data_IF_455327876258
#
_entry.id   IF_455327876258
#
_cell.length_a   1.000
_cell.length_b   1.000
_cell.length_c   1.000
_cell.angle_alpha   90.00
_cell.angle_beta   90.00
_cell.angle_gamma   90.00
#
_symmetry.space_group_name_H-M   'P 1'
#
loop_
_entity.id
_entity.type
_entity.pdbx_description
1 polymer ?
#
# COMPACT_ATOMS: atom_id res chain seq x y z
N UNK A 1 -22.82 8.74 -77.01
CA UNK A 1 -22.18 7.36 -76.86
C UNK A 1 -20.94 6.96 -76.05
N UNK A 2 -21.45 6.21 -75.03
CA UNK A 2 -20.68 5.33 -73.82
C UNK A 2 -21.72 4.12 -73.46
N UNK A 3 -20.82 3.05 -73.71
CA UNK A 3 -21.31 2.19 -73.50
C UNK A 3 -21.25 0.91 -72.25
N UNK A 4 -22.17 0.52 -71.86
CA UNK A 4 -22.26 -0.31 -70.76
C UNK A 4 -21.24 -1.72 -70.59
N UNK A 5 -20.52 -1.74 -69.90
CA UNK A 5 -19.67 -3.02 -69.84
C UNK A 5 -20.27 -3.81 -68.13
N UNK A 6 -20.67 -5.20 -68.03
CA UNK A 6 -20.97 -5.26 -67.07
C UNK A 6 -19.86 -6.58 -66.66
N UNK A 7 -19.48 -6.67 -65.28
CA UNK A 7 -18.81 -7.92 -64.80
C UNK A 7 -19.35 -8.32 -63.91
N UNK A 8 -19.70 -10.18 -63.74
CA UNK A 8 -20.62 -10.44 -62.78
C UNK A 8 -20.17 -10.77 -61.32
N UNK A 9 -21.21 -11.09 -60.26
CA UNK A 9 -21.07 -11.78 -58.99
C UNK A 9 -20.51 -12.70 -59.18
N UNK A 10 -19.26 -13.19 -58.26
CA UNK A 10 -19.16 -14.78 -57.83
C UNK A 10 -19.04 -14.66 -56.22
N UNK A 11 -20.15 -15.55 -55.84
CA UNK A 11 -19.60 -16.30 -54.29
C UNK A 11 -19.28 -16.96 -54.20
N UNK A 12 -17.78 -17.25 -53.33
CA UNK A 12 -16.90 -17.73 -53.23
C UNK A 12 -17.90 -18.55 -51.78
N UNK A 13 -17.91 -19.61 -51.52
CA UNK A 13 -18.32 -20.58 -50.52
C UNK A 13 -17.60 -20.51 -49.26
N UNK A 14 -17.85 -19.77 -48.18
CA UNK A 14 -17.04 -19.94 -47.21
C UNK A 14 -17.00 -21.49 -45.80
N UNK A 15 -15.76 -21.91 -45.77
CA UNK A 15 -15.96 -23.67 -45.42
C UNK A 15 -16.27 -23.68 -43.88
N UNK A 16 -17.19 -23.88 -43.61
CA UNK A 16 -16.83 -24.03 -42.04
C UNK A 16 -15.44 -24.34 -41.07
N UNK A 17 -14.98 -23.84 -40.59
CA UNK A 17 -13.61 -23.58 -39.33
C UNK A 17 -13.68 -25.02 -38.69
N UNK A 18 -13.17 -26.20 -38.96
CA UNK A 18 -13.01 -26.58 -38.31
C UNK A 18 -11.79 -27.07 -36.89
N UNK A 19 -12.52 -26.41 -35.58
CA UNK A 19 -11.45 -26.02 -34.66
C UNK A 19 -10.87 -27.26 -34.29
N UNK A 20 -9.51 -27.10 -34.21
CA UNK A 20 -8.66 -28.18 -33.65
C UNK A 20 -8.89 -27.86 -32.39
N UNK A 21 -8.81 -28.88 -31.47
CA UNK A 21 -9.00 -28.85 -29.92
C UNK A 21 -7.60 -28.51 -29.32
N UNK A 22 -7.52 -27.37 -28.83
CA UNK A 22 -6.33 -26.84 -28.36
C UNK A 22 -6.01 -27.25 -26.83
N UNK A 23 -4.95 -28.32 -26.73
CA UNK A 23 -5.12 -29.39 -25.80
C UNK A 23 -3.95 -28.23 -24.58
N UNK A 24 -4.14 -27.90 -23.36
CA UNK A 24 -3.47 -27.39 -22.37
C UNK A 24 -1.80 -27.77 -22.08
N UNK A 25 -0.74 -27.00 -21.89
CA UNK A 25 0.31 -27.21 -22.14
C UNK A 25 0.66 -26.30 -20.78
N UNK A 26 1.32 -27.24 -19.53
CA UNK A 26 1.73 -26.82 -18.58
C UNK A 26 3.41 -26.86 -17.85
N UNK A 27 3.88 -25.97 -17.72
CA UNK A 27 5.50 -25.73 -17.41
C UNK A 27 5.23 -25.73 -16.08
N UNK A 28 7.02 -25.65 -15.31
CA UNK A 28 7.68 -24.91 -14.16
C UNK A 28 9.09 -24.39 -14.40
N UNK A 29 8.98 -23.23 -15.38
CA UNK A 29 10.60 -23.08 -15.40
C UNK A 29 11.55 -22.70 -14.38
N UNK A 30 12.69 -22.87 -15.08
CA UNK A 30 13.55 -23.03 -14.37
C UNK A 30 14.59 -21.74 -13.30
N UNK A 31 13.88 -20.34 -13.51
CA UNK A 31 14.45 -19.28 -13.15
C UNK A 31 12.79 -18.50 -12.94
N UNK A 32 12.87 -18.89 -11.26
CA UNK A 32 11.67 -17.99 -10.34
C UNK A 32 11.45 -18.57 -9.10
N UNK A 33 12.71 -18.78 -8.82
CA UNK A 33 12.46 -19.75 -6.94
C UNK A 33 12.49 -17.98 -6.32
N UNK A 34 11.47 -17.30 -5.32
CA UNK A 34 11.77 -16.44 -4.49
C UNK A 34 12.22 -17.00 -3.44
N UNK A 35 12.90 -16.43 -2.93
CA UNK A 35 13.55 -17.24 -1.39
C UNK A 35 12.94 -16.38 -0.21
N UNK A 36 12.18 -16.39 0.59
CA UNK A 36 12.12 -15.79 1.75
C UNK A 36 13.14 -16.18 2.57
N UNK A 37 13.79 -14.65 3.35
CA UNK A 37 14.62 -14.93 4.19
C UNK A 37 14.54 -15.04 5.94
N UNK A 38 13.28 -15.46 6.21
CA UNK A 38 12.43 -15.46 7.40
C UNK A 38 11.91 -16.90 7.49
N UNK A 39 11.37 -17.13 6.72
CA UNK A 39 10.82 -19.07 6.68
C UNK A 39 11.27 -19.73 5.66
N UNK A 40 11.47 -21.24 5.77
CA UNK A 40 12.04 -22.40 4.77
C UNK A 40 10.55 -22.74 3.72
N UNK A 41 10.20 -22.71 3.10
CA UNK A 41 9.79 -22.98 2.22
C UNK A 41 9.95 -22.57 0.83
N UNK A 42 9.47 -23.46 -0.50
CA UNK A 42 9.71 -23.19 -2.10
C UNK A 42 8.18 -23.28 -2.25
N UNK A 43 8.15 -21.85 -3.47
CA UNK A 43 7.34 -21.69 -3.84
C UNK A 43 7.31 -22.18 -5.39
N UNK A 44 6.23 -22.82 -6.20
CA UNK A 44 6.59 -23.48 -7.46
C UNK A 44 5.82 -22.43 -8.53
N UNK A 45 6.00 -21.12 -9.58
CA UNK A 45 5.66 -20.90 -10.31
C UNK A 45 5.24 -21.79 -11.86
N UNK A 46 3.89 -22.12 -11.41
CA UNK A 46 3.44 -22.98 -13.09
C UNK A 46 2.73 -22.24 -14.03
N UNK A 47 3.35 -22.10 -15.56
CA UNK A 47 2.91 -21.48 -16.21
C UNK A 47 2.14 -22.52 -16.92
N UNK A 48 0.81 -21.94 -17.39
CA UNK A 48 -0.18 -23.01 -18.59
C UNK A 48 -0.90 -21.89 -18.99
N UNK A 49 -0.58 -22.96 -20.59
CA UNK A 49 -1.06 -22.44 -21.95
C UNK A 49 -2.40 -23.39 -22.14
N UNK A 50 -3.24 -22.57 -22.44
CA UNK A 50 -4.86 -23.28 -23.34
C UNK A 50 -4.92 -22.07 -24.32
N UNK A 51 -4.78 -23.02 -26.00
CA UNK A 51 -5.13 -22.23 -26.98
C UNK A 51 -3.87 -21.21 -26.74
N UNK A 52 -4.50 -19.78 -26.77
CA UNK A 52 -3.96 -18.41 -27.52
C UNK A 52 -3.65 -18.16 -25.81
N UNK A 53 -4.19 -18.58 -24.67
CA UNK A 53 -4.22 -17.66 -23.10
C UNK A 53 -3.03 -18.39 -22.86
N UNK A 54 -2.15 -17.73 -21.80
CA UNK A 54 -0.83 -18.05 -21.00
C UNK A 54 -1.36 -17.32 -19.49
N UNK A 55 -1.32 -18.23 -18.53
CA UNK A 55 -1.16 -17.53 -17.56
C UNK A 55 -0.13 -18.15 -16.37
N UNK A 56 0.10 -17.60 -14.86
CA UNK A 56 1.10 -18.52 -14.11
C UNK A 56 0.02 -18.89 -12.72
N UNK A 57 0.26 -19.80 -12.26
CA UNK A 57 -0.72 -20.23 -10.75
C UNK A 57 0.85 -20.70 -9.85
N UNK A 58 0.55 -19.60 -8.91
CA UNK A 58 1.61 -20.04 -7.60
C UNK A 58 1.53 -21.03 -6.53
N UNK A 59 2.12 -22.03 -6.43
CA UNK A 59 1.87 -23.57 -5.92
C UNK A 59 2.51 -24.22 -4.47
N UNK A 60 2.64 -24.17 -4.03
CA UNK A 60 3.59 -25.24 -2.87
C UNK A 60 3.52 -26.55 -2.62
N UNK A 61 4.58 -27.32 -2.11
CA UNK A 61 4.69 -28.62 -2.40
C UNK A 61 3.58 -28.83 -1.96
N UNK A 62 2.69 -28.90 -0.63
CA UNK A 62 1.87 -29.38 -0.52
C UNK A 62 0.53 -29.59 -0.69
N UNK A 63 0.13 -28.26 -1.68
CA UNK A 63 -0.99 -28.24 -2.60
C UNK A 63 -0.83 -29.53 -3.75
N UNK A 64 0.19 -29.41 -4.40
CA UNK A 64 0.65 -30.79 -5.40
C UNK A 64 0.08 -32.00 -4.53
N UNK A 65 1.08 -32.02 -3.20
CA UNK A 65 0.45 -33.63 -2.40
C UNK A 65 -0.85 -33.93 -2.44
N UNK A 66 -1.85 -32.85 -1.90
CA UNK A 66 -3.15 -32.89 -1.79
C UNK A 66 -3.95 -33.00 -2.98
N UNK A 67 -3.39 -32.85 -4.03
CA UNK A 67 -3.71 -33.15 -5.42
C UNK A 67 -3.65 -34.28 -6.01
N UNK A 68 -2.22 -34.56 -5.86
CA UNK A 68 -2.04 -36.52 -5.82
C UNK A 68 -3.06 -37.34 -4.90
N UNK A 69 -2.81 -36.74 -3.50
CA UNK A 69 -3.72 -37.96 -2.92
C UNK A 69 -4.92 -37.80 -3.26
N UNK A 70 -5.69 -36.80 -3.50
CA UNK A 70 -7.05 -36.88 -4.01
C UNK A 70 -7.05 -37.38 -5.24
N UNK A 71 -6.09 -37.72 -6.45
CA UNK A 71 -6.39 -38.25 -7.56
C UNK A 71 -5.77 -39.36 -7.47
N UNK A 72 -4.92 -39.90 -6.53
CA UNK A 72 -4.48 -41.33 -6.44
C UNK A 72 -6.16 -42.34 -5.51
N UNK A 73 -6.46 -41.83 -4.75
CA UNK A 73 -7.61 -42.16 -4.10
C UNK A 73 -8.75 -42.58 -5.16
N UNK A 74 -8.82 -41.26 -6.46
CA UNK A 74 -10.55 -41.38 -7.26
C UNK A 74 -9.90 -42.36 -8.74
N UNK A 75 -8.56 -42.60 -8.74
CA UNK A 75 -7.70 -43.22 -9.63
C UNK A 75 -6.85 -44.16 -9.52
N UNK A 76 -6.83 -45.39 -8.82
CA UNK A 76 -5.47 -45.57 -8.02
C UNK A 76 -4.91 -46.59 -9.41
N UNK A 77 -5.41 -47.01 -10.53
CA UNK A 77 -4.97 -47.85 -11.27
C UNK A 77 -4.32 -46.94 -12.44
N UNK A 78 -4.59 -45.51 -12.22
CA UNK A 78 -3.29 -44.45 -13.47
C UNK A 78 -1.31 -44.11 -12.43
N UNK A 79 -1.41 -45.24 -11.36
CA UNK A 79 -0.07 -45.27 -10.91
C UNK A 79 0.51 -43.68 -11.24
N UNK A 80 -0.32 -42.88 -10.44
CA UNK A 80 0.28 -41.23 -10.48
C UNK A 80 2.01 -40.87 -9.55
N UNK A 81 2.38 -40.61 -9.81
CA UNK A 81 3.93 -40.27 -9.08
C UNK A 81 4.20 -39.12 -8.76
N UNK A 82 4.56 -38.79 -7.07
CA UNK A 82 4.97 -37.41 -7.00
C UNK A 82 6.31 -37.29 -6.61
N UNK A 83 7.28 -36.60 -6.23
CA UNK A 83 8.72 -36.56 -5.82
C UNK A 83 8.34 -36.79 -4.04
N UNK A 84 9.23 -37.10 -3.66
CA UNK A 84 8.63 -37.69 -2.12
C UNK A 84 9.17 -36.38 -1.52
N UNK A 85 8.15 -36.11 -0.29
CA UNK A 85 8.94 -35.57 0.74
C UNK A 85 10.43 -36.55 1.58
N UNK A 86 11.12 -35.19 1.10
CA UNK A 86 12.68 -34.79 1.90
C UNK A 86 12.36 -35.49 3.87
N UNK A 87 12.41 -36.45 4.00
CA UNK A 87 12.18 -36.46 5.79
C UNK A 87 13.75 -36.81 6.48
N UNK A 88 14.70 -36.45 5.68
CA UNK A 88 15.47 -36.75 6.29
C UNK A 88 16.94 -35.65 5.42
N UNK A 89 17.63 -34.22 6.05
CA UNK A 89 18.53 -33.77 5.53
C UNK A 89 17.63 -32.29 4.61
N UNK A 90 19.02 -31.36 4.34
CA UNK A 90 18.67 -30.20 3.88
C UNK A 90 17.41 -29.99 3.18
N UNK A 91 16.04 -29.41 2.98
CA UNK A 91 15.06 -29.15 1.79
C UNK A 91 15.79 -27.74 1.17
N UNK A 92 16.64 -26.95 1.39
CA UNK A 92 16.85 -26.21 0.60
C UNK A 92 18.14 -26.26 -0.43
N UNK A 93 18.29 -27.46 -0.61
CA UNK A 93 19.43 -28.01 -1.31
C UNK A 93 19.25 -28.26 -2.52
N UNK A 94 20.03 -26.83 -3.42
CA UNK A 94 19.88 -26.52 -4.88
C UNK A 94 19.71 -27.96 -5.68
N UNK A 95 20.31 -28.90 -5.41
CA UNK A 95 20.13 -30.18 -6.38
C UNK A 95 18.96 -30.95 -5.80
N UNK A 96 18.11 -31.16 -4.82
CA UNK A 96 16.89 -31.74 -4.31
C UNK A 96 15.91 -30.47 -4.96
N UNK A 97 15.99 -29.35 -4.87
CA UNK A 97 14.89 -28.80 -5.10
C UNK A 97 15.02 -28.71 -6.81
N UNK A 98 15.81 -28.41 -7.28
CA UNK A 98 16.41 -28.88 -8.96
C UNK A 98 15.15 -30.52 -9.36
N UNK A 99 16.07 -31.30 -8.77
CA UNK A 99 15.00 -32.96 -8.60
C UNK A 99 13.63 -32.45 -8.29
N UNK A 100 13.00 -31.73 -7.40
CA UNK A 100 11.90 -32.17 -7.03
C UNK A 100 11.20 -31.25 -7.79
N UNK A 101 11.77 -29.77 -8.43
CA UNK A 101 11.01 -29.21 -9.54
C UNK A 101 10.67 -30.08 -10.92
N UNK A 102 11.68 -30.65 -11.04
CA UNK A 102 11.62 -31.58 -12.10
C UNK A 102 10.54 -32.70 -12.21
N UNK A 103 10.12 -33.40 -10.84
CA UNK A 103 8.87 -34.31 -10.94
C UNK A 103 8.12 -33.57 -10.65
N UNK A 104 7.48 -32.52 -10.19
CA UNK A 104 6.89 -31.53 -10.31
C UNK A 104 6.09 -31.51 -11.41
N UNK A 105 7.18 -31.02 -12.57
CA UNK A 105 6.77 -30.82 -14.10
C UNK A 105 5.98 -31.60 -14.66
N UNK A 106 6.63 -33.10 -14.32
CA UNK A 106 6.17 -34.29 -15.13
C UNK A 106 4.98 -34.75 -14.51
N UNK A 107 4.79 -34.22 -12.92
CA UNK A 107 3.55 -34.78 -12.50
C UNK A 107 2.21 -34.08 -13.10
N UNK A 108 2.73 -32.44 -13.29
CA UNK A 108 1.59 -32.05 -13.82
C UNK A 108 1.33 -31.86 -15.54
N UNK A 109 2.81 -32.16 -15.98
CA UNK A 109 2.38 -32.53 -17.55
C UNK A 109 1.22 -33.96 -17.76
N UNK A 110 1.77 -35.03 -16.97
CA UNK A 110 0.88 -35.93 -16.92
C UNK A 110 -0.67 -35.81 -16.59
N UNK A 111 -1.13 -34.89 -15.96
CA UNK A 111 -2.49 -34.27 -15.34
C UNK A 111 -3.25 -33.96 -16.68
N UNK A 112 -2.51 -32.90 -17.46
CA UNK A 112 -2.97 -32.51 -18.71
C UNK A 112 -2.87 -32.76 -20.28
N UNK A 113 -1.93 -34.06 -20.13
CA UNK A 113 -2.06 -35.50 -21.05
C UNK A 113 -3.16 -36.23 -21.15
N UNK A 114 -3.66 -36.69 -19.95
CA UNK A 114 -4.29 -37.79 -19.52
C UNK A 114 -5.84 -37.26 -19.94
N UNK A 115 -6.86 -37.35 -21.21
CA UNK A 115 -7.99 -36.83 -20.63
C UNK A 115 -9.48 -36.84 -19.84
N UNK A 116 -8.89 -38.45 -19.23
CA UNK A 116 -9.85 -38.35 -17.65
C UNK A 116 -9.16 -37.30 -17.32
N UNK A 117 -8.06 -37.26 -16.65
CA UNK A 117 -7.42 -36.48 -15.50
C UNK A 117 -7.92 -34.91 -15.68
N UNK A 118 -7.41 -34.12 -16.71
CA UNK A 118 -7.26 -32.77 -17.38
C UNK A 118 -8.81 -32.21 -17.01
N UNK A 119 -9.93 -32.84 -17.34
CA UNK A 119 -11.47 -32.60 -16.90
C UNK A 119 -11.55 -32.89 -15.69
N UNK A 120 -11.01 -33.10 -14.69
CA UNK A 120 -11.16 -32.99 -13.72
C UNK A 120 -11.43 -31.83 -12.45
N UNK A 121 -12.61 -31.39 -11.95
CA UNK A 121 -12.61 -30.41 -11.64
C UNK A 121 -11.57 -29.82 -10.25
N UNK A 122 -10.83 -30.92 -9.97
CA UNK A 122 -9.59 -30.52 -8.81
C UNK A 122 -8.69 -30.41 -9.52
N UNK A 123 -8.28 -30.71 -10.46
CA UNK A 123 -6.87 -30.42 -11.71
C UNK A 123 -7.58 -28.88 -12.67
N UNK A 124 -8.61 -29.12 -12.81
CA UNK A 124 -9.16 -27.39 -13.61
C UNK A 124 -9.16 -26.39 -13.05
N UNK A 125 -9.16 -26.57 -11.57
CA UNK A 125 -9.81 -25.60 -10.21
C UNK A 125 -7.74 -25.44 -9.80
N UNK A 126 -6.86 -26.30 -9.98
CA UNK A 126 -5.19 -26.21 -9.25
C UNK A 126 -4.81 -25.67 -10.21
N UNK A 127 -4.78 -25.74 -11.80
CA UNK A 127 -4.32 -25.30 -12.67
C UNK A 127 -5.43 -23.81 -13.08
N UNK A 128 -6.34 -23.15 -12.37
CA UNK A 128 -7.36 -22.27 -13.23
C UNK A 128 -7.54 -22.24 -14.47
N UNK A 129 -8.08 -23.47 -15.14
CA UNK A 129 -8.09 -23.68 -16.65
C UNK A 129 -9.68 -23.03 -17.04
N UNK A 130 -10.49 -22.52 -16.29
CA UNK A 130 -11.57 -22.27 -16.23
C UNK A 130 -12.29 -21.05 -15.89
N UNK A 131 -11.31 -20.06 -16.25
CA UNK A 131 -10.81 -18.72 -15.94
C UNK A 131 -10.66 -18.07 -17.11
N UNK A 132 -11.86 -18.27 -18.41
CA UNK A 132 -11.33 -17.19 -19.53
C UNK A 132 -13.02 -16.74 -20.17
N UNK A 133 -13.29 -15.65 -19.82
CA UNK A 133 -13.46 -14.85 -20.84
C UNK A 133 -13.13 -13.17 -20.24
N UNK A 134 -13.10 -12.30 -21.21
CA UNK A 134 -12.49 -10.79 -20.88
C UNK A 134 -10.96 -11.02 -20.94
N UNK A 135 -9.63 -11.25 -21.68
CA UNK A 135 -8.78 -10.58 -21.68
C UNK A 135 -9.08 -9.46 -22.96
N UNK A 136 -8.97 -8.67 -22.81
CA UNK A 136 -8.42 -7.68 -24.03
C UNK A 136 -8.15 -5.93 -23.27
N UNK A 137 -6.42 -5.35 -23.44
CA UNK A 137 -6.07 -4.03 -23.00
C UNK A 137 -7.11 -3.45 -22.35
N UNK A 138 -6.28 -2.60 -21.45
CA UNK A 138 -7.05 -1.24 -21.15
C UNK A 138 -6.54 -0.35 -21.84
N UNK A 139 -7.53 0.14 -23.03
CA UNK A 139 -6.92 0.91 -23.94
C UNK A 139 -8.24 1.18 -24.93
N UNK A 140 -8.90 2.72 -24.63
CA UNK A 140 -10.32 2.83 -25.55
C UNK A 140 -11.59 2.83 -25.30
N UNK A 141 -12.55 3.84 -25.08
CA UNK A 141 -13.51 4.55 -25.44
C UNK A 141 -14.92 3.66 -24.67
N UNK A 142 -15.33 5.18 -23.92
CA UNK A 142 -16.62 5.58 -23.58
C UNK A 142 -17.75 5.53 -24.70
N UNK A 143 -18.58 5.26 -24.66
CA UNK A 143 -19.76 5.19 -25.52
C UNK A 143 -20.35 4.57 -26.77
N UNK A 144 -21.06 3.91 -26.57
CA UNK A 144 -22.83 4.83 -27.11
C UNK A 144 -23.98 4.11 -26.38
N UNK A 145 -25.17 4.19 -26.26
CA UNK A 145 -26.53 4.18 -25.95
C UNK A 145 -27.16 3.47 -26.59
N UNK A 146 -27.92 1.87 -25.71
CA UNK A 146 -29.67 1.88 -26.04
C UNK A 146 -29.46 0.94 -27.33
N UNK A 147 -30.38 0.01 -27.66
CA UNK A 147 -31.98 -0.16 -27.00
C UNK A 147 -32.25 -2.21 -27.06
N UNK A 148 -33.33 -2.00 -26.29
CA UNK A 148 -34.69 -3.37 -26.99
C UNK A 148 -34.64 -4.30 -25.67
N UNK A 149 -35.34 -3.68 -24.44
CA UNK A 149 -36.86 -4.41 -23.93
C UNK A 149 -36.55 -5.58 -23.53
N UNK A 150 -37.03 -6.30 -22.33
CA UNK A 150 -37.88 -6.89 -22.04
C UNK A 150 -37.96 -8.01 -21.18
N UNK A 151 -38.05 -7.81 -19.81
CA UNK A 151 -38.62 -8.25 -19.05
C UNK A 151 -38.43 -8.16 -17.17
N UNK A 152 -39.42 -7.27 -17.06
CA UNK A 152 -40.30 -7.69 -15.28
C UNK A 152 -39.37 -9.29 -14.49
N UNK A 153 -39.28 -8.96 -13.48
CA UNK A 153 -39.69 -7.86 -12.20
C UNK A 153 -38.92 -8.75 -10.86
N UNK A 154 -38.72 -7.83 -9.57
CA UNK A 154 -38.13 -8.39 -8.24
C UNK A 154 -37.47 -7.58 -7.93
N UNK A 155 -38.15 -6.31 -6.87
CA UNK A 155 -36.88 -5.40 -5.99
C UNK A 155 -36.66 -6.67 -4.97
N UNK A 156 -35.52 -6.49 -4.59
CA UNK A 156 -35.18 -6.59 -3.24
C UNK A 156 -33.71 -6.37 -2.63
N UNK A 157 -33.13 -5.11 -2.66
CA UNK A 157 -32.08 -4.64 -2.42
C UNK A 157 -31.76 -5.24 -0.88
N UNK A 158 -30.82 -6.72 -0.51
CA UNK A 158 -30.33 -6.62 0.90
C UNK A 158 -29.02 -7.67 0.40
N UNK A 159 -28.06 -7.85 0.76
CA UNK A 159 -27.47 -7.31 1.49
C UNK A 159 -25.94 -7.35 2.08
N UNK A 160 -25.31 -5.89 2.10
CA UNK A 160 -23.97 -5.79 2.04
C UNK A 160 -23.56 -6.03 4.11
N UNK A 161 -23.19 -7.35 4.25
CA UNK A 161 -22.72 -7.66 5.75
C UNK A 161 -21.50 -6.54 6.11
N UNK A 162 -21.61 -5.24 6.92
CA UNK A 162 -20.93 -4.43 7.10
C UNK A 162 -20.05 -4.36 8.55
N UNK A 163 -19.92 -5.76 9.07
CA UNK A 163 -19.66 -6.24 10.15
C UNK A 163 -19.95 -5.35 11.44
N UNK A 164 -19.58 -5.75 12.80
CA UNK A 164 -20.04 -5.44 14.12
C UNK A 164 -19.09 -3.86 14.38
N UNK A 165 -19.75 -2.80 14.36
CA UNK A 165 -19.31 -1.72 14.93
C UNK A 165 -19.92 -0.59 14.43
N UNK A 166 -20.91 0.38 15.47
CA UNK A 166 -21.40 1.62 15.28
C UNK A 166 -21.09 1.87 13.79
N UNK A 167 -22.47 2.48 13.32
CA UNK A 167 -23.26 3.42 12.50
C UNK A 167 -22.85 3.19 11.15
N UNK A 168 -23.79 2.76 10.18
CA UNK A 168 -23.33 2.02 8.96
C UNK A 168 -23.30 3.18 7.53
N UNK A 169 -22.96 4.51 7.86
CA UNK A 169 -23.25 5.53 6.93
C UNK A 169 -22.67 5.92 5.97
N UNK A 170 -20.89 5.93 6.04
CA UNK A 170 -20.22 6.44 5.47
C UNK A 170 -19.41 5.18 3.72
N UNK A 171 -19.90 5.51 2.92
CA UNK A 171 -19.42 4.46 1.53
C UNK A 171 -18.92 5.25 0.93
N UNK A 172 -17.92 4.93 -0.34
CA UNK A 172 -17.28 5.38 -1.48
C UNK A 172 -18.32 6.13 -1.94
N UNK A 173 -19.42 5.96 -2.33
CA UNK A 173 -20.41 6.92 -3.55
C UNK A 173 -20.90 7.93 -2.67
N UNK A 174 -20.22 8.23 -1.56
CA UNK A 174 -20.66 9.61 -0.67
C UNK A 174 -19.81 10.83 -1.02
N UNK A 175 -18.28 10.59 -1.25
CA UNK A 175 -17.68 11.29 -2.12
C UNK A 175 -17.56 11.00 -3.98
N UNK A 176 -16.96 12.48 -4.06
CA UNK A 176 -16.78 12.65 -5.71
C UNK A 176 -15.39 12.72 -5.35
N UNK A 177 -14.18 11.51 -5.98
CA UNK A 177 -12.98 11.44 -6.00
C UNK A 177 -12.57 12.07 -7.90
N UNK A 178 -11.85 13.54 -7.13
CA UNK A 178 -11.60 14.54 -8.26
C UNK A 178 -9.95 13.81 -8.30
N UNK A 179 -9.00 14.08 -7.83
CA UNK A 179 -7.59 13.42 -8.61
C UNK A 179 -6.81 12.67 -7.24
N UNK A 180 -6.05 12.04 -7.97
CA UNK A 180 -4.57 11.20 -7.27
C UNK A 180 -3.78 12.72 -6.86
N UNK A 181 -3.41 12.01 -5.61
CA UNK A 181 -2.66 13.27 -5.08
C UNK A 181 -1.75 12.82 -3.91
N UNK A 182 -1.37 11.41 -4.17
CA UNK A 182 -0.26 11.01 -3.19
C UNK A 182 -0.33 9.30 -3.69
N UNK A 183 0.86 8.36 -3.60
CA UNK A 183 0.47 7.07 -4.06
C UNK A 183 1.14 6.27 -2.68
N UNK A 184 0.89 4.97 -2.85
CA UNK A 184 1.37 4.61 -0.96
C UNK A 184 2.18 2.94 -1.41
N UNK A 185 2.85 2.42 -0.34
CA UNK A 185 3.29 1.05 -0.90
C UNK A 185 1.83 0.07 -1.19
N UNK A 186 0.14 0.46 -0.60
CA UNK A 186 -0.17 -0.76 -0.22
C UNK A 186 -1.56 0.41 -1.35
N UNK A 187 -1.51 1.15 -1.87
CA UNK A 187 -2.56 2.21 -2.43
C UNK A 187 -2.19 3.63 -2.75
N UNK A 188 -3.25 4.21 -2.74
CA UNK A 188 -3.62 5.72 -3.51
C UNK A 188 -4.09 6.56 -2.36
N UNK A 189 -3.61 8.08 -2.34
CA UNK A 189 -4.59 8.89 -1.93
C UNK A 189 -5.18 10.11 -2.37
N UNK A 190 -6.02 9.86 -2.72
CA UNK A 190 -7.25 11.17 -3.81
C UNK A 190 -7.61 12.09 -3.14
N UNK A 191 -7.36 13.37 -3.95
CA UNK A 191 -8.80 14.61 -3.37
C UNK A 191 -10.21 14.14 -3.92
N UNK A 192 -10.74 14.08 -2.71
CA UNK A 192 -12.42 13.69 -3.12
C UNK A 192 -13.14 14.90 -2.29
N UNK A 193 -14.44 15.32 -2.92
CA UNK A 193 -15.58 15.93 -2.05
C UNK A 193 -16.56 15.21 -1.58
N UNK A 194 -17.03 15.58 -0.77
CA UNK A 194 -18.24 14.72 0.38
C UNK A 194 -19.41 15.47 0.06
N UNK A 195 -20.45 14.96 -0.65
CA UNK A 195 -21.69 15.22 -1.57
C UNK A 195 -22.61 16.04 -0.53
N UNK A 196 -22.36 15.26 0.64
CA UNK A 196 -23.77 15.91 1.72
C UNK A 196 -23.20 17.81 2.06
N UNK A 197 -21.71 17.77 2.76
CA UNK A 197 -21.28 19.28 3.22
C UNK A 197 -21.12 19.94 1.69
N UNK A 198 -20.15 19.25 0.52
CA UNK A 198 -19.26 19.72 -0.29
C UNK A 198 -17.72 19.93 0.39
N UNK A 199 -17.52 19.33 1.47
CA UNK A 199 -16.25 19.41 2.04
C UNK A 199 -15.37 18.39 1.60
N UNK A 200 -14.15 19.32 1.49
CA UNK A 200 -12.63 18.24 0.44
C UNK A 200 -11.74 17.52 1.76
N UNK A 201 -11.47 16.20 1.14
CA UNK A 201 -11.04 15.32 1.84
C UNK A 201 -9.76 14.82 1.21
N UNK A 202 -8.95 14.49 1.87
CA UNK A 202 -7.74 13.54 1.76
C UNK A 202 -8.06 11.80 1.74
N UNK A 203 -8.54 11.29 0.64
CA UNK A 203 -8.99 10.00 0.82
C UNK A 203 -7.53 8.51 0.55
N UNK A 204 -7.17 8.47 1.86
CA UNK A 204 -6.27 6.96 1.56
C UNK A 204 -7.15 5.72 1.33
N UNK A 205 -6.94 5.08 -0.04
CA UNK A 205 -7.91 4.18 -0.48
C UNK A 205 -6.35 3.12 -0.33
N UNK A 206 -6.80 1.69 0.06
CA UNK A 206 -5.67 0.51 0.21
C UNK A 206 -6.15 -0.52 0.20
N UNK A 207 -5.71 -1.27 -1.20
CA UNK A 207 -6.03 -2.87 -1.14
C UNK A 207 -5.93 -3.72 -0.38
N UNK A 208 -7.19 -4.36 0.68
CA UNK A 208 -6.70 -5.82 1.18
C UNK A 208 -5.98 -6.92 0.94
N UNK A 209 -6.17 -6.94 -0.47
CA UNK A 209 -5.67 -8.28 -1.24
C UNK A 209 -3.75 -7.83 -0.80
N UNK A 210 -3.63 -6.75 -0.82
CA UNK A 210 -2.11 -6.25 -1.20
C UNK A 210 -1.82 -6.32 0.55
N UNK A 211 -2.25 -5.89 1.21
CA UNK A 211 -2.33 -5.93 2.80
C UNK A 211 -1.47 -7.09 3.36
N UNK A 212 -2.92 -7.82 2.93
CA UNK A 212 -2.90 -9.42 3.72
C UNK A 212 -1.37 -10.28 2.85
N UNK A 213 -1.20 -10.07 1.76
CA UNK A 213 0.19 -10.38 0.95
C UNK A 213 1.19 -10.05 1.74
N UNK A 214 1.33 -8.67 2.41
CA UNK A 214 2.49 -8.08 2.75
C UNK A 214 2.29 -8.63 4.30
N UNK A 215 1.69 -9.18 4.78
CA UNK A 215 1.20 -9.40 5.90
C UNK A 215 0.78 -8.20 6.98
N UNK A 216 0.40 -7.23 6.66
CA UNK A 216 0.60 -5.62 7.25
C UNK A 216 -0.57 -5.32 7.85
N UNK A 217 -1.65 -6.13 7.98
CA UNK A 217 -3.04 -6.14 8.66
C UNK A 217 -2.80 -4.99 10.04
N UNK A 218 -2.08 -5.76 10.74
CA UNK A 218 -1.86 -5.19 12.21
C UNK A 218 -1.59 -4.07 12.61
N UNK A 219 -0.76 -3.76 11.87
CA UNK A 219 0.13 -2.06 11.21
C UNK A 219 -1.03 -1.40 11.12
N UNK A 220 -2.13 -1.45 10.22
CA UNK A 220 -3.16 -0.92 9.29
C UNK A 220 -3.90 -0.57 10.34
N UNK A 221 -4.40 -2.37 10.91
CA UNK A 221 -5.48 -1.35 12.11
C UNK A 221 -4.73 -0.70 13.31
N UNK A 222 -3.66 -0.68 13.56
CA UNK A 222 -3.12 0.14 14.26
C UNK A 222 -2.48 1.38 14.35
N UNK A 223 -2.54 1.81 13.15
CA UNK A 223 -2.40 2.83 12.23
C UNK A 223 -4.17 3.71 12.95
N UNK A 224 -5.26 2.90 12.70
CA UNK A 224 -6.44 3.18 12.51
C UNK A 224 -7.01 3.78 14.35
N UNK A 225 -6.77 2.67 14.44
CA UNK A 225 -6.33 2.79 16.25
C UNK A 225 -6.19 3.95 16.76
N UNK A 226 -4.91 4.69 16.33
CA UNK A 226 -4.38 5.83 17.03
C UNK A 226 -5.29 6.95 16.31
N UNK A 227 -5.60 6.40 14.52
CA UNK A 227 -5.88 7.91 14.34
C UNK A 227 -7.33 7.84 15.07
N UNK A 228 -8.10 7.27 15.63
CA UNK A 228 -9.53 7.12 16.23
C UNK A 228 -9.14 7.74 17.96
N UNK A 229 -8.24 7.70 18.57
CA UNK A 229 -7.85 8.05 19.99
C UNK A 229 -8.51 9.83 19.61
N UNK A 230 -9.17 10.46 18.59
CA UNK A 230 -9.94 11.87 18.27
C UNK A 230 -8.95 12.69 18.46
N UNK A 231 -7.45 12.79 17.84
CA UNK A 231 -5.91 13.44 17.85
C UNK A 231 -6.49 14.99 18.49
N UNK A 232 -7.01 16.11 19.14
CA UNK A 232 -7.11 17.06 18.99
C UNK A 232 -6.03 17.59 19.12
N UNK A 233 -5.04 17.93 18.88
CA UNK A 233 -3.66 18.73 18.18
C UNK A 233 -3.83 19.52 16.58
N UNK A 234 -3.57 21.00 16.36
CA UNK A 234 -3.73 21.73 15.58
C UNK A 234 -2.29 21.10 14.32
N UNK A 235 -1.65 20.53 14.67
CA UNK A 235 -0.19 19.80 13.74
C UNK A 235 -0.70 18.54 13.54
N UNK A 236 -1.64 17.78 13.87
CA UNK A 236 -1.99 16.44 13.71
C UNK A 236 -3.13 16.48 12.43
N UNK A 237 -3.07 15.71 11.48
CA UNK A 237 -3.75 15.13 10.36
C UNK A 237 -5.22 14.45 10.99
N UNK A 238 -6.59 14.76 11.51
CA UNK A 238 -7.49 13.87 12.28
C UNK A 238 -8.18 13.04 10.85
N UNK A 239 -8.45 11.90 11.35
CA UNK A 239 -9.64 11.00 10.44
C UNK A 239 -11.20 11.47 11.04
N UNK A 240 -11.83 11.66 10.29
CA UNK A 240 -13.03 11.91 9.64
C UNK A 240 -13.82 10.56 9.87
N UNK A 241 -13.41 9.56 8.60
CA UNK A 241 -14.06 8.36 8.90
C UNK A 241 -13.25 7.61 8.51
N UNK A 242 -13.64 6.27 8.67
CA UNK A 242 -13.17 4.97 8.03
C UNK A 242 -13.90 4.06 7.41
N UNK A 243 -13.80 3.61 6.85
CA UNK A 243 -15.09 2.30 6.06
C UNK A 243 -13.95 1.46 4.97
N UNK A 244 -14.77 0.52 4.60
CA UNK A 244 -14.35 -0.80 3.80
C UNK A 244 -15.08 -0.93 2.87
N UNK A 245 -14.78 -1.24 2.05
CA UNK A 245 -15.74 -2.12 0.81
C UNK A 245 -14.78 -4.14 0.72
N UNK A 246 -15.75 -4.68 0.00
CA UNK A 246 -14.79 -6.29 -0.11
C UNK A 246 -13.98 -6.37 -0.06
N UNK A 247 -13.16 -5.55 -1.34
CA UNK A 247 -11.46 -5.42 -1.38
C UNK A 247 -11.07 -4.28 -0.90
N UNK A 248 -11.51 -3.22 -0.44
CA UNK A 248 -10.53 -2.07 0.08
C UNK A 248 -11.02 -1.46 1.40
N UNK A 249 -10.33 -0.52 1.82
CA UNK A 249 -10.13 -0.14 3.19
C UNK A 249 -9.72 1.42 2.70
N UNK A 250 -10.55 2.72 3.30
CA UNK A 250 -11.04 3.75 3.12
C UNK A 250 -10.60 4.79 4.48
N UNK A 251 -9.66 5.47 4.85
CA UNK A 251 -9.31 6.77 5.28
C UNK A 251 -9.51 7.96 5.19
N UNK A 252 -10.62 8.59 5.42
CA UNK A 252 -10.80 9.72 5.57
C UNK A 252 -10.46 10.83 6.24
N UNK A 253 -9.37 11.79 5.54
CA UNK A 253 -8.58 12.23 6.16
C UNK A 253 -8.74 14.13 6.04
N UNK A 254 -8.48 15.07 6.74
CA UNK A 254 -7.78 15.81 6.60
C UNK A 254 -7.56 16.67 5.21
N UNK A 255 -7.91 17.19 4.42
CA UNK A 255 -7.31 17.74 3.16
C UNK A 255 -6.59 18.65 3.44
N UNK A 256 -4.84 18.72 2.90
CA UNK A 256 -4.40 19.66 3.35
C UNK A 256 -3.77 20.31 2.01
N UNK A 257 -3.65 21.61 1.36
CA UNK A 257 -3.55 22.01 0.14
C UNK A 257 -1.72 22.46 -0.23
N UNK A 258 -1.04 22.85 1.32
CA UNK A 258 0.38 23.22 1.35
C UNK A 258 1.27 22.52 0.75
N UNK A 259 0.79 21.35 0.54
CA UNK A 259 1.98 20.49 -0.06
C UNK A 259 3.07 19.56 0.74
N UNK A 260 3.55 18.90 0.37
CA UNK A 260 4.67 18.22 1.82
C UNK A 260 5.86 19.12 2.17
N UNK A 261 6.71 18.86 2.72
CA UNK A 261 7.68 19.62 3.48
C UNK A 261 9.16 19.19 2.51
N UNK A 262 9.37 18.27 1.92
CA UNK A 262 10.28 17.94 1.12
C UNK A 262 10.07 18.12 -0.11
N UNK A 263 8.88 18.31 -0.53
CA UNK A 263 8.87 18.61 -1.70
C UNK A 263 9.37 20.71 -2.27
N UNK A 264 8.82 21.07 -1.11
CA UNK A 264 9.45 22.37 -0.77
C UNK A 264 11.09 22.29 -0.42
N UNK A 265 11.12 21.47 -0.29
CA UNK A 265 12.39 21.86 0.53
C UNK A 265 13.71 21.15 -0.93
N UNK A 266 13.14 20.45 -1.79
CA UNK A 266 13.57 19.92 -3.08
C UNK A 266 13.71 20.85 -3.98
N UNK A 267 12.74 21.84 -3.90
CA UNK A 267 12.33 23.08 -4.84
C UNK A 267 13.11 24.60 -4.20
N UNK A 268 13.84 24.28 -2.93
CA UNK A 268 14.08 25.30 -2.09
C UNK A 268 15.72 25.24 -1.90
N UNK A 269 16.34 23.85 -1.91
CA UNK A 269 17.59 23.20 -1.38
C UNK A 269 17.66 23.23 -0.03
N UNK A 270 17.47 24.51 0.69
CA UNK A 270 17.63 24.54 1.96
C UNK A 270 16.53 25.86 2.63
N UNK A 271 16.12 25.51 4.25
CA UNK A 271 15.31 26.27 4.60
C UNK A 271 16.02 27.39 5.27
N UNK A 272 15.47 29.09 5.88
CA UNK A 272 16.68 29.81 6.48
C UNK A 272 16.02 29.35 8.01
N UNK A 273 16.87 29.39 8.63
CA UNK A 273 16.69 28.83 10.05
C UNK A 273 15.72 29.53 11.15
N UNK A 274 14.92 30.39 11.09
CA UNK A 274 13.72 31.15 10.96
C UNK A 274 12.61 29.61 10.44
N UNK A 275 12.47 29.54 9.58
CA UNK A 275 11.68 28.76 8.57
C UNK A 275 11.75 27.19 9.67
N UNK A 276 12.95 27.14 9.46
CA UNK A 276 13.24 25.77 9.88
C UNK A 276 13.05 25.59 11.25
N UNK A 277 13.02 26.58 12.47
CA UNK A 277 12.84 26.53 13.72
C UNK A 277 11.18 26.76 13.74
N UNK A 278 10.74 27.33 13.27
CA UNK A 278 8.71 27.15 12.80
C UNK A 278 8.35 25.81 12.91
N UNK A 279 9.00 25.18 11.35
CA UNK A 279 8.32 23.93 11.44
C UNK A 279 8.67 22.84 12.10
N UNK A 280 9.82 22.78 12.93
CA UNK A 280 10.45 21.82 13.89
C UNK A 280 9.56 21.95 15.30
N UNK A 281 9.35 23.26 15.82
CA UNK A 281 8.53 23.32 16.56
C UNK A 281 6.90 23.17 16.87
N UNK A 282 6.30 23.27 15.21
CA UNK A 282 4.80 22.59 14.96
C UNK A 282 5.08 21.06 15.33
N UNK A 283 6.31 20.23 14.49
CA UNK A 283 6.31 18.80 14.65
C UNK A 283 6.43 18.76 15.79
N UNK A 284 7.53 18.95 16.50
CA UNK A 284 7.97 18.60 17.91
C UNK A 284 6.95 18.85 19.34
N UNK A 285 5.49 19.88 18.93
CA UNK A 285 4.40 19.93 19.83
C UNK A 285 3.96 18.78 19.40
N UNK A 286 3.72 18.33 18.13
CA UNK A 286 3.15 17.14 17.87
C UNK A 286 3.34 15.94 18.59
N UNK A 287 4.84 15.58 18.14
CA UNK A 287 4.87 14.55 18.69
C UNK A 287 5.38 14.28 20.26
N UNK A 288 5.57 15.46 20.87
CA UNK A 288 5.42 15.62 22.54
C UNK A 288 4.01 15.26 22.92
N UNK A 289 2.56 15.57 22.10
CA UNK A 289 1.31 15.19 22.15
C UNK A 289 0.72 13.73 22.34
N UNK A 290 1.57 13.14 20.77
CA UNK A 290 1.74 12.14 20.24
C UNK A 290 2.68 10.99 21.84
N UNK A 291 3.21 11.17 22.16
CA UNK A 291 4.30 10.59 23.36
C UNK A 291 3.45 10.99 24.94
N UNK A 292 2.18 11.85 25.25
CA UNK A 292 1.57 12.21 26.38
C UNK A 292 0.59 10.72 25.93
N UNK A 293 0.53 10.31 25.31
CA UNK A 293 -0.55 9.57 24.71
C UNK A 293 -0.09 8.00 24.89
N UNK A 294 1.15 7.67 25.31
CA UNK A 294 2.02 6.69 24.73
C UNK A 294 2.10 6.24 23.65
N UNK A 295 1.70 6.93 22.13
CA UNK A 295 2.45 6.69 21.10
C UNK A 295 3.59 7.54 20.80
N UNK A 296 4.79 6.11 19.80
CA UNK A 296 5.44 6.70 19.39
C UNK A 296 5.21 6.70 17.93
N UNK A 297 5.36 7.59 17.25
CA UNK A 297 5.07 8.40 16.26
C UNK A 297 5.33 6.90 14.86
N UNK A 298 6.77 6.49 15.53
CA UNK A 298 7.17 5.05 14.45
C UNK A 298 6.37 3.98 13.80
N UNK A 299 4.80 4.09 14.99
CA UNK A 299 3.93 2.82 14.65
C UNK A 299 2.73 3.15 13.41
N UNK A 300 3.08 4.11 12.55
CA UNK A 300 2.33 4.24 11.50
C UNK A 300 3.52 4.34 10.24
N UNK A 301 3.85 3.12 9.94
CA UNK A 301 4.90 2.21 9.10
C UNK A 301 6.07 3.21 9.00
N UNK A 302 6.97 2.97 8.42
CA UNK A 302 8.30 3.29 7.65
C UNK A 302 7.82 3.81 6.18
N UNK A 303 6.61 3.96 5.98
CA UNK A 303 6.27 4.76 4.74
C UNK A 303 5.52 5.93 4.75
N UNK A 304 4.42 6.13 6.33
CA UNK A 304 3.97 7.47 5.95
C UNK A 304 5.05 8.35 6.50
N UNK A 305 6.34 7.96 6.85
CA UNK A 305 7.23 9.03 6.40
C UNK A 305 8.08 8.70 5.77
N UNK A 306 7.67 8.66 4.03
CA UNK A 306 8.97 8.73 3.19
C UNK A 306 10.53 9.21 4.18
N UNK A 307 10.70 8.55 5.15
CA UNK A 307 12.18 8.27 6.09
C UNK A 307 12.81 7.56 5.50
N UNK A 308 13.62 8.15 3.90
CA UNK A 308 14.65 7.05 3.68
C UNK A 308 15.85 6.30 5.01
N UNK A 309 16.17 5.48 4.77
CA UNK A 309 17.00 4.90 5.81
C UNK A 309 17.90 5.87 6.29
N UNK A 310 18.17 6.55 5.92
CA UNK A 310 18.67 8.15 6.49
C UNK A 310 18.34 8.92 7.79
N UNK A 311 17.04 8.05 7.90
CA UNK A 311 16.75 9.12 9.34
C UNK A 311 16.20 7.98 10.36
N UNK A 312 16.85 6.87 10.06
CA UNK A 312 16.79 6.07 11.14
C UNK A 312 17.86 5.72 12.38
N UNK A 313 16.99 5.94 13.45
CA UNK A 313 17.96 6.11 14.99
C UNK A 313 19.00 4.62 15.22
N UNK A 314 20.23 5.26 15.75
CA UNK A 314 21.42 4.39 15.42
C UNK A 314 20.98 3.15 16.36
N UNK A 315 19.97 2.92 17.45
CA UNK A 315 19.54 1.98 18.14
C UNK A 315 18.35 0.97 17.07
N UNK A 316 17.58 1.38 16.47
CA UNK A 316 16.82 0.63 15.55
C UNK A 316 17.46 -0.04 14.53
N UNK A 317 18.97 0.62 14.05
CA UNK A 317 19.69 -0.37 13.12
C UNK A 317 19.90 -1.06 14.03
N UNK A 318 20.76 -1.05 15.07
CA UNK A 318 20.98 -2.08 15.78
C UNK A 318 19.76 -2.80 16.37
N UNK A 319 18.94 -2.71 16.15
CA UNK A 319 17.67 -3.86 16.23
C UNK A 319 17.70 -3.47 17.99
N UNK A 320 17.85 -3.12 18.52
CA UNK A 320 17.91 -2.86 20.15
C UNK A 320 16.07 -2.41 20.59
N UNK A 321 15.69 -2.79 21.73
CA UNK A 321 15.00 -2.36 22.20
C UNK A 321 15.32 -0.60 22.38
N UNK A 322 14.06 -0.14 21.91
CA UNK A 322 13.53 1.70 22.26
C UNK A 322 12.84 2.00 22.30
N UNK A 323 12.49 3.32 22.66
CA UNK A 323 11.26 4.17 23.52
C UNK A 323 10.78 5.12 22.20
N UNK A 324 10.29 5.94 22.44
CA UNK A 324 9.93 7.69 22.02
C UNK A 324 11.14 8.73 21.81
N UNK A 325 12.53 7.98 22.27
CA UNK A 325 13.19 8.97 22.31
C UNK A 325 14.00 9.08 20.71
N UNK A 326 13.67 8.03 19.94
CA UNK A 326 13.93 7.94 18.24
C UNK A 326 13.10 9.31 17.56
N UNK A 327 12.18 9.29 18.09
CA UNK A 327 10.96 10.48 17.16
C UNK A 327 11.88 11.61 17.04
N UNK A 328 12.55 12.01 18.40
CA UNK A 328 13.57 13.14 18.94
C UNK A 328 15.00 12.80 17.87
N UNK A 329 15.57 11.87 17.62
CA UNK A 329 16.97 11.86 16.28
C UNK A 329 16.37 12.02 14.73
N UNK A 330 14.77 11.61 15.09
CA UNK A 330 14.22 11.94 13.69
C UNK A 330 13.94 13.43 13.07
N UNK A 331 13.48 13.87 14.31
CA UNK A 331 12.89 15.69 14.59
C UNK A 331 14.62 16.01 14.26
N UNK A 332 15.78 15.88 14.95
CA UNK A 332 16.94 16.34 14.51
C UNK A 332 17.18 16.16 13.50
N UNK A 333 17.26 14.74 12.63
CA UNK A 333 17.65 14.71 10.86
C UNK A 333 16.90 15.50 10.26
N UNK A 334 15.82 15.89 10.13
CA UNK A 334 15.17 16.64 9.57
C UNK A 334 15.21 18.06 9.62
N UNK A 335 15.40 18.50 10.65
CA UNK A 335 15.84 19.58 11.30
C UNK A 335 17.66 19.96 10.22
N UNK A 336 18.22 18.91 10.34
CA UNK A 336 19.31 18.61 9.99
C UNK A 336 19.77 19.32 8.22
N UNK A 337 18.42 18.32 7.10
CA UNK A 337 18.05 18.17 6.43
C UNK A 337 17.40 19.74 5.82
N UNK A 338 16.56 20.62 6.72
CA UNK A 338 16.28 21.47 6.57
C UNK A 338 17.20 22.35 6.43
N UNK A 339 18.29 22.85 6.99
CA UNK A 339 19.09 23.52 7.35
C UNK A 339 20.02 23.48 6.09
N UNK A 340 21.00 22.41 5.77
CA UNK A 340 21.75 21.89 5.28
C UNK A 340 21.43 20.93 3.73
N UNK A 341 20.07 20.81 3.43
CA UNK A 341 19.71 20.21 2.28
C UNK A 341 20.30 18.86 2.00
N UNK A 342 20.81 18.16 2.86
CA UNK A 342 20.86 16.44 3.00
C UNK A 342 20.87 15.61 4.61
N UNK A 343 20.50 14.99 4.53
CA UNK A 343 20.41 14.13 5.86
C UNK A 343 21.87 13.76 6.38
N UNK A 344 21.82 14.11 8.11
CA UNK A 344 23.42 14.26 8.60
C UNK A 344 24.44 12.90 8.15
N UNK A 345 23.52 12.18 7.66
CA UNK A 345 24.52 10.44 7.60
C UNK A 345 24.80 10.47 6.20
N UNK A 346 23.86 10.89 4.93
CA UNK A 346 23.31 10.54 3.56
C UNK A 346 25.04 9.84 3.04
N UNK A 347 24.43 8.77 2.58
CA UNK A 347 25.71 8.50 0.99
C UNK A 347 24.92 7.47 0.60
N UNK A 348 25.07 7.95 -0.91
CA UNK A 348 24.49 6.71 -1.74
C UNK A 348 24.60 5.37 -1.72
N UNK A 349 26.06 4.83 -1.25
CA UNK A 349 25.83 3.45 -0.45
C UNK A 349 25.12 3.09 0.99
N UNK A 350 24.40 2.84 0.91
CA UNK A 350 23.45 2.37 2.44
C UNK A 350 24.17 1.34 3.07
N UNK A 351 25.48 0.75 3.14
CA UNK A 351 25.85 0.41 4.11
C UNK A 351 27.06 1.43 4.42
N UNK A 352 27.56 2.25 3.89
CA UNK A 352 28.12 2.96 4.26
C UNK A 352 27.45 4.33 5.32
N UNK A 353 26.42 4.44 4.84
CA UNK A 353 25.58 5.29 5.37
C UNK A 353 24.89 5.04 6.81
N UNK A 354 24.83 3.45 7.38
CA UNK A 354 24.83 3.34 8.08
C UNK A 354 25.12 3.14 8.99
N UNK A 355 26.85 2.88 8.82
CA UNK A 355 28.23 2.91 9.79
C UNK A 355 28.48 4.20 10.04
N UNK A 356 28.16 5.39 8.96
CA UNK A 356 27.92 6.79 9.53
C UNK A 356 26.83 7.04 10.48
N UNK A 357 25.53 6.27 10.42
CA UNK A 357 24.53 6.95 11.28
C UNK A 357 24.89 6.17 12.52
N UNK A 358 25.89 4.90 12.77
CA UNK A 358 25.96 4.16 13.66
C UNK A 358 27.50 5.01 14.73
N UNK A 359 28.14 5.43 13.81
CA UNK A 359 29.88 5.56 14.60
C UNK A 359 30.43 7.16 14.20
N UNK A 360 29.59 7.59 12.91
CA UNK A 360 30.31 9.20 12.60
C UNK A 360 30.10 10.25 13.50
N UNK A 361 30.78 10.71 14.18
CA UNK A 361 30.44 11.99 14.61
C UNK A 361 30.09 13.45 14.14
N UNK A 362 28.88 14.02 14.49
CA UNK A 362 27.96 14.85 13.60
C UNK A 362 29.44 16.03 13.74
N UNK A 363 29.55 16.59 12.67
CA UNK A 363 29.98 17.43 12.34
C UNK A 363 29.76 18.74 11.89
N UNK A 364 30.05 19.91 12.54
CA UNK A 364 29.63 21.50 12.17
C UNK A 364 29.40 21.53 10.69
N UNK A 365 28.80 22.16 10.29
CA UNK A 365 28.40 22.67 8.70
C UNK A 365 28.71 24.55 9.07
N UNK A 366 29.03 24.94 7.88
CA UNK A 366 29.40 26.94 7.92
C UNK A 366 27.76 26.61 7.80
N UNK A 367 27.73 27.85 8.40
CA UNK A 367 26.60 28.97 8.53
C UNK A 367 24.96 28.27 9.52
N UNK A 368 25.36 27.26 10.03
CA UNK A 368 24.83 27.41 10.73
C UNK A 368 24.84 28.24 12.50
N UNK A 369 24.02 28.25 12.93
CA UNK A 369 24.02 29.08 14.39
C UNK A 369 24.47 28.55 15.51
N UNK A 370 25.01 28.56 16.50
CA UNK A 370 25.18 28.06 17.69
C UNK A 370 24.07 27.72 18.24
N UNK A 371 22.95 28.30 18.37
CA UNK A 371 21.97 27.45 18.90
C UNK A 371 21.35 26.37 18.47
N UNK A 372 20.95 26.36 16.86
CA UNK A 372 20.90 25.33 16.01
C UNK A 372 21.37 24.07 15.93
N UNK A 373 22.89 24.68 16.14
CA UNK A 373 23.83 23.52 16.23
C UNK A 373 23.92 22.78 17.69
N UNK A 374 23.77 23.51 18.53
CA UNK A 374 23.66 22.98 19.36
C UNK A 374 22.13 21.76 20.22
N UNK A 375 21.13 22.51 19.05
CA UNK A 375 20.27 21.46 19.36
C UNK A 375 20.33 20.32 18.77
N UNK A 376 20.46 20.23 17.64
CA UNK A 376 21.17 19.02 16.29
C UNK A 376 22.09 18.02 17.18
N UNK A 377 23.01 18.47 17.71
CA UNK A 377 24.35 18.14 18.68
C UNK A 377 23.34 17.14 19.92
N UNK A 378 22.41 17.79 20.26
CA UNK A 378 21.34 17.20 21.42
C UNK A 378 20.38 16.51 21.18
N UNK A 379 20.25 16.49 19.61
CA UNK A 379 18.86 15.48 18.98
C UNK A 379 19.51 14.24 18.47
N UNK A 380 20.86 14.46 17.86
CA UNK A 380 21.47 13.69 17.28
C UNK A 380 22.40 12.98 18.11
N UNK A 381 22.20 13.06 19.57
CA UNK A 381 23.30 12.23 20.54
C UNK A 381 22.88 10.21 19.96
N UNK A 382 23.80 9.91 20.01
CA UNK A 382 23.87 8.24 19.01
C UNK A 382 23.17 7.62 20.33
N UNK A 383 23.37 7.65 21.31
CA UNK A 383 23.09 7.04 22.97
C UNK A 383 21.83 7.81 23.26
N UNK A 384 20.27 6.95 22.88
CA UNK A 384 19.07 7.36 22.86
C UNK A 384 19.25 8.03 24.78
N UNK A 385 20.08 7.31 25.89
CA UNK A 385 19.87 7.91 26.96
C UNK A 385 20.32 8.90 27.70
N UNK A 386 21.64 9.56 26.58
CA UNK A 386 21.90 10.95 26.59
C UNK A 386 21.47 11.77 25.61
N UNK A 387 20.32 11.22 24.72
CA UNK A 387 19.85 12.53 24.35
C UNK A 387 18.63 13.45 24.57
N UNK A 388 18.25 14.31 24.06
CA UNK A 388 17.32 15.49 24.20
C UNK A 388 16.44 14.68 23.92
N UNK A 389 15.19 14.65 25.21
CA UNK A 389 14.16 14.32 25.28
C UNK A 389 14.10 13.00 25.91
N UNK A 390 14.92 12.25 26.69
CA UNK A 390 15.30 11.19 27.19
C UNK A 390 14.74 11.04 28.54
N UNK A 391 14.58 12.38 29.51
CA UNK A 391 14.13 12.31 30.51
C UNK A 391 13.26 13.05 30.76
N UNK A 392 12.68 13.96 30.45
CA UNK A 392 11.12 15.22 30.23
C UNK A 392 11.03 15.46 29.27
N UNK A 393 11.15 14.07 28.05
CA UNK A 393 10.40 14.07 26.65
C UNK A 393 10.42 15.94 26.09
N UNK A 394 8.80 15.53 25.32
CA UNK A 394 9.18 17.16 24.81
C UNK A 394 9.29 18.46 25.91
N UNK A 395 9.11 18.27 27.01
CA UNK A 395 9.71 19.40 28.42
C UNK A 395 11.01 19.87 28.18
N UNK A 396 11.99 19.03 28.04
CA UNK A 396 13.77 19.32 27.21
C UNK A 396 13.42 20.21 26.33
N UNK A 397 12.76 19.50 25.06
CA UNK A 397 12.58 19.83 23.57
C UNK A 397 12.22 21.96 23.76
N UNK A 398 10.84 21.98 24.20
CA UNK A 398 10.58 23.26 24.39
C UNK A 398 11.47 24.19 25.23
N UNK A 399 12.77 23.60 26.41
CA UNK A 399 13.46 24.87 26.73
C UNK A 399 14.87 24.75 26.39
N UNK A 400 14.78 24.21 25.29
CA UNK A 400 16.41 24.57 24.38
C UNK A 400 16.17 25.64 23.62
N UNK A 401 17.49 26.48 23.89
CA UNK A 401 17.37 28.13 23.99
C UNK A 401 17.33 28.00 22.51
N UNK A 402 17.04 27.14 20.87
CA UNK A 402 17.10 27.19 19.76
C UNK A 402 15.35 27.91 19.63
N UNK A 403 14.72 27.53 20.68
CA UNK A 403 13.09 27.96 20.67
C UNK A 403 13.32 28.96 21.86
N UNK A 404 13.99 30.14 22.25
CA UNK A 404 14.16 30.98 23.08
C UNK A 404 12.42 32.07 22.48
N UNK A 405 12.60 32.05 20.94
CA UNK A 405 11.76 33.13 20.30
C UNK A 405 10.29 32.75 20.43
N UNK A 406 9.98 30.70 20.86
CA UNK A 406 8.94 30.73 20.09
C UNK A 406 7.79 30.93 21.40
N UNK A 407 6.50 31.22 21.36
CA UNK A 407 5.31 30.68 22.39
C UNK A 407 4.77 29.62 21.59
N UNK A 408 5.22 28.97 22.89
CA UNK A 408 4.06 27.81 22.55
C UNK A 408 2.91 27.23 22.70
N UNK A 409 2.08 28.27 23.73
CA UNK A 409 0.83 28.61 23.97
C UNK A 409 0.47 29.35 22.12
N UNK A 410 0.77 30.30 21.81
CA UNK A 410 0.67 30.96 20.82
C UNK A 410 0.51 29.83 19.58
N UNK A 411 1.91 29.51 19.38
CA UNK A 411 2.32 28.34 18.48
C UNK A 411 0.60 27.31 18.15
N UNK A 412 0.61 26.65 19.26
CA UNK A 412 -0.53 25.41 19.30
C UNK A 412 -1.93 26.43 19.40
N UNK A 413 -2.17 27.60 19.61
CA UNK A 413 -3.41 28.39 19.03
C UNK A 413 -3.38 28.87 17.81
N UNK A 414 -2.38 28.69 16.93
CA UNK A 414 -2.36 28.81 15.50
C UNK A 414 -2.46 30.58 15.38
N UNK A 415 -1.35 31.61 16.47
CA UNK A 415 -1.56 32.49 16.43
C UNK A 415 -0.24 33.21 15.69
N UNK A 416 1.01 32.64 16.12
CA UNK A 416 2.03 32.71 15.24
C UNK A 416 2.23 32.54 13.68
N UNK A 417 2.21 33.49 12.75
CA UNK A 417 2.39 33.56 11.36
C UNK A 417 2.96 33.03 11.13
N UNK A 418 2.68 31.77 9.62
CA UNK A 418 3.66 31.33 9.12
C UNK A 418 4.83 31.62 8.48
N UNK A 419 6.07 31.41 8.54
CA UNK A 419 6.91 32.38 7.86
C UNK A 419 7.02 32.19 6.26
N UNK A 420 5.97 31.09 5.75
CA UNK A 420 5.75 30.83 4.58
C UNK A 420 4.77 30.33 4.33
N UNK A 421 3.99 31.00 3.66
CA UNK A 421 2.55 30.49 2.53
C UNK A 421 2.66 30.43 1.84
N UNK A 422 2.20 28.82 1.86
CA UNK A 422 2.29 27.94 0.05
C UNK A 422 0.98 29.04 -0.59
N UNK A 423 1.57 29.17 -1.99
CA UNK A 423 0.47 29.71 -2.92
C UNK A 423 -0.79 28.77 -3.36
N UNK A 424 -1.66 29.16 -2.77
CA UNK A 424 -2.87 28.39 -2.95
C UNK A 424 -4.02 29.66 -3.57
N UNK A 425 -5.09 29.15 -4.69
CA UNK A 425 -5.93 29.74 -5.05
C UNK A 425 -7.07 29.20 -5.02
N UNK A 426 -7.20 28.40 -4.29
CA UNK A 426 -8.03 27.78 -4.01
C UNK A 426 -8.71 26.09 -2.73
N UNK A 427 -9.50 26.34 -2.30
CA UNK A 427 -9.09 24.96 -1.07
C UNK A 427 -9.19 23.84 -1.69
N UNK A 428 -9.16 23.63 -2.95
CA UNK A 428 -8.75 22.26 -4.24
C UNK A 428 -7.65 22.28 -4.56
N UNK A 429 -6.90 23.63 -4.08
CA UNK A 429 -5.57 23.73 -5.32
C UNK A 429 -5.15 22.37 -4.80
N UNK A 430 -3.81 21.76 -5.96
CA UNK A 430 -2.92 20.87 -5.90
C UNK A 430 -2.02 20.72 -6.65
N UNK A 431 -1.53 22.19 -6.80
CA UNK A 431 -0.47 22.89 -7.38
C UNK A 431 0.76 22.64 -6.82
N UNK A 432 0.84 22.48 -5.61
CA UNK A 432 1.73 22.02 -4.26
C UNK A 432 2.05 20.28 -4.12
N UNK A 433 1.44 19.61 -5.24
CA UNK A 433 1.57 18.59 -5.03
C UNK A 433 2.61 17.53 -6.10
N UNK A 434 2.62 16.52 -6.50
CA UNK A 434 3.81 16.29 -7.30
C UNK A 434 2.86 15.98 -8.62
N UNK A 435 3.36 16.46 -9.87
CA UNK A 435 2.74 16.35 -10.79
C UNK A 435 2.30 14.56 -11.30
N UNK A 436 3.45 13.69 -11.46
CA UNK A 436 3.52 12.12 -11.51
C UNK A 436 1.92 12.18 -10.78
N UNK A 437 1.82 12.24 -9.89
CA UNK A 437 -0.01 11.37 -8.98
C UNK A 437 -0.49 12.68 -9.16
N UNK A 438 -0.83 13.90 -9.92
CA UNK A 438 -1.77 14.66 -10.23
C UNK A 438 -2.25 14.35 -11.35
N UNK A 439 -1.32 14.19 -12.49
CA UNK A 439 -1.35 13.59 -13.84
C UNK A 439 -2.43 12.23 -14.28
N UNK A 440 -2.42 11.38 -13.07
CA UNK A 440 -3.07 10.16 -13.02
C UNK A 440 -4.44 10.12 -13.16
N UNK A 441 -5.26 9.29 -13.66
CA UNK A 441 -6.75 9.35 -13.70
C UNK A 441 -7.14 8.83 -12.54
N UNK A 442 -8.52 8.99 -11.91
CA UNK A 442 -8.72 8.33 -10.58
C UNK A 442 -9.86 7.71 -11.44
N UNK A 443 -9.47 6.12 -11.21
CA UNK A 443 -9.63 5.00 -12.08
C UNK A 443 -11.64 4.93 -11.54
N UNK A 444 -12.82 4.30 -11.82
CA UNK A 444 -13.80 3.94 -11.71
C UNK A 444 -14.02 2.92 -10.10
N UNK A 445 -12.64 2.10 -10.53
CA UNK A 445 -12.10 1.22 -9.41
C UNK A 445 -12.68 1.56 -7.87
N UNK A 446 -12.25 2.82 -7.68
CA UNK A 446 -12.32 3.61 -6.24
C UNK A 446 -14.00 3.51 -5.46
N UNK A 447 -14.53 3.58 -6.47
CA UNK A 447 -15.92 3.84 -6.44
C UNK A 447 -16.78 2.33 -5.86
N UNK A 448 -16.57 1.57 -7.08
CA UNK A 448 -17.29 0.16 -7.77
C UNK A 448 -16.32 -0.61 -7.01
N UNK A 449 -16.56 -1.68 -6.15
CA UNK A 449 -16.25 -2.68 -6.06
C UNK A 449 -16.75 -3.39 -7.38
N UNK A 450 -15.88 -4.26 -8.57
CA UNK A 450 -16.02 -5.07 -9.15
C UNK A 450 -17.47 -6.33 -8.40
N UNK A 451 -18.10 -6.65 -9.65
CA UNK A 451 -18.83 -7.60 -8.89
C UNK A 451 -18.16 -9.20 -8.36
N UNK A 452 -17.20 -8.96 -7.72
CA UNK A 452 -16.05 -10.21 -7.09
C UNK A 452 -17.15 -11.62 -6.51
N UNK A 453 -17.21 -12.11 -7.06
CA UNK A 453 -17.71 -13.49 -6.76
C UNK A 453 -17.12 -13.65 -5.45
N UNK A 454 -18.14 -13.57 -4.09
CA UNK A 454 -17.68 -13.68 -2.98
C UNK A 454 -17.18 -15.16 -2.40
N UNK A 455 -15.43 -15.41 -2.84
CA UNK A 455 -14.87 -16.42 -2.52
C UNK A 455 -14.04 -16.16 -1.16
N UNK A 456 -13.90 -17.67 -0.72
CA UNK A 456 -12.91 -17.47 0.81
C UNK A 456 -12.00 -16.65 1.16
N UNK A 457 -11.42 -15.94 -0.08
CA UNK A 457 -10.06 -15.09 -0.27
C UNK A 457 -10.65 -13.65 0.35
N UNK A 458 -12.10 -13.54 0.04
CA UNK A 458 -12.93 -12.41 -0.04
C UNK A 458 -13.33 -12.60 1.70
N UNK A 459 -14.06 -13.44 2.37
CA UNK A 459 -14.19 -14.12 3.27
C UNK A 459 -13.30 -13.23 4.71
N UNK A 460 -11.96 -14.23 4.52
CA UNK A 460 -10.93 -14.43 5.08
C UNK A 460 -10.06 -13.02 4.97
N UNK A 461 -10.46 -12.18 4.16
CA UNK A 461 -9.83 -10.29 4.10
C UNK A 461 -10.96 -9.47 4.95
N UNK A 462 -12.61 -9.75 4.83
CA UNK A 462 -13.43 -9.36 5.10
C UNK A 462 -12.91 -9.38 7.13
N UNK A 463 -12.99 -10.82 7.54
CA UNK A 463 -12.56 -11.14 9.33
C UNK A 463 -11.47 -10.18 9.36
N UNK A 464 -10.33 -10.38 8.66
CA UNK A 464 -9.12 -9.91 9.04
C UNK A 464 -8.96 -8.39 9.29
N UNK A 465 -10.20 -7.76 8.87
CA UNK A 465 -10.32 -6.13 9.07
C UNK A 465 -11.49 -5.67 10.36
N UNK A 466 -11.90 -6.74 10.58
CA UNK A 466 -12.93 -6.49 11.60
C UNK A 466 -13.17 -5.37 12.85
N UNK A 467 -13.98 -4.21 12.77
CA UNK A 467 -14.00 -3.79 13.36
C UNK A 467 -13.48 -2.11 12.65
N UNK A 468 -12.69 -2.27 11.43
CA UNK A 468 -12.02 -1.24 11.08
C UNK A 468 -13.20 0.55 10.59
N UNK A 469 -14.69 0.07 10.40
CA UNK A 469 -15.63 1.22 10.02
C UNK A 469 -15.90 1.83 11.44
N UNK A 470 -15.57 3.14 11.31
CA UNK A 470 -16.05 4.61 12.15
C UNK A 470 -16.66 5.29 11.54
N UNK A 471 -17.69 6.30 12.16
CA UNK A 471 -17.79 7.81 11.54
C UNK A 471 -18.45 7.98 13.13
N UNK A 472 -17.96 8.87 12.99
CA UNK A 472 -18.19 10.19 14.37
C UNK A 472 -19.74 10.41 14.62
N UNK A 473 -20.59 10.79 15.84
CA UNK A 473 -21.94 10.57 15.65
C UNK A 473 -22.39 11.85 14.87
N UNK A 474 -23.14 11.90 13.93
CA UNK A 474 -23.76 12.37 13.50
C UNK A 474 -24.12 13.75 14.67
N UNK A 475 -23.58 15.44 14.56
CA UNK A 475 -24.13 16.21 15.32
C UNK A 475 -25.51 16.75 15.23
N UNK A 476 -26.56 16.17 14.55
CA UNK A 476 -27.81 16.11 14.14
C UNK A 476 -28.65 14.68 14.31
N UNK A 477 -28.22 14.18 15.65
CA UNK A 477 -28.48 13.37 16.57
C UNK A 477 -29.16 14.11 17.66
N UNK A 478 -29.53 15.20 18.12
CA UNK A 478 -30.07 16.04 19.05
C UNK A 478 -30.68 17.47 18.56
N UNK A 479 -31.86 17.13 17.89
CA UNK A 479 -32.82 18.26 17.27
C UNK A 479 -33.66 17.34 16.88
#
# INVERSE_FOLDING_TARGET
MEEQSSYPNVSIPCYPNVSIPCYPNVSIPCYNEQRDKKKRYTVYKVMVNVGRHEWFVFRRYAEFDKLYNTLRKQFPSLNLKIPPKRIFGDNFDPEFIKQRRTGLHEFIQRLVSHPQLRNQPDVRAFLQMDKSQNFSDPLEDDKIICSISGLQNGSTSRNINLGPSGNPHAKPTDFDFLKVIGKGSFGKVLLAKRKLDGKYYAIKVLQKSVILNRREQKHIMAERNVLLKNMKHPFLVGLHYSFQTTDKLYFVLDFVNGGELFFHLQKEQTFPEPRAKFYIAEMASALGYLHSLNIVYRDLKPENILLDSEYLAPEVLRKQPYDNTVDWWCLGSVLYEMLFGLPPFYSRDTHEMYDNILHKPLMMRPGASNTAWSLLQALLEKDGTHRLGSRDDFNEIKAHYFFSEINWDDLEQRKVPPPFTPNVNSPHDITNFDPEFTGETVTNSVCYTEDSIVNAIVMEADDAFLGFSYAPPSDNSFL
#
